data_IF_537399883299
#
_entry.id   IF_537399883299
#
_cell.length_a   1.000
_cell.length_b   1.000
_cell.length_c   1.000
_cell.angle_alpha   90.00
_cell.angle_beta   90.00
_cell.angle_gamma   90.00
#
_symmetry.space_group_name_H-M   'P 1'
#
loop_
_entity.id
_entity.type
_entity.pdbx_description
1 polymer ?
#
# COMPACT_ATOMS: atom_id res chain seq x y z
N UNK A 1 -4.01 0.53 -0.88
CA UNK A 1 -5.16 0.15 -0.43
C UNK A 1 -6.37 0.02 -1.39
N UNK A 2 -7.69 -0.17 -0.94
CA UNK A 2 -8.68 -0.34 -2.01
C UNK A 2 -9.49 0.49 -1.55
N UNK A 3 -10.06 1.31 -2.74
CA UNK A 3 -11.52 2.24 -2.89
C UNK A 3 -12.35 1.35 -3.22
N UNK A 4 -13.53 1.76 -2.68
CA UNK A 4 -14.60 0.81 -3.60
C UNK A 4 -15.17 1.86 -3.79
N UNK A 5 -16.36 1.31 -5.76
CA UNK A 5 -16.62 2.26 -6.22
C UNK A 5 -17.61 3.28 -5.44
N UNK A 6 -17.05 4.57 -6.06
CA UNK A 6 -17.32 5.53 -4.71
C UNK A 6 -18.30 7.22 -5.75
N UNK A 7 -18.71 8.12 -5.29
CA UNK A 7 -18.81 9.59 -6.11
C UNK A 7 -17.96 10.45 -5.60
N UNK A 8 -17.03 10.05 -4.77
CA UNK A 8 -16.27 10.67 -4.09
C UNK A 8 -15.04 10.74 -4.98
N UNK A 9 -14.68 11.97 -4.75
CA UNK A 9 -13.29 12.11 -5.81
C UNK A 9 -12.06 12.66 -5.30
N UNK A 10 -12.20 12.33 -4.06
CA UNK A 10 -10.63 12.70 -3.28
C UNK A 10 -10.52 11.65 -1.99
N UNK A 11 -9.20 11.36 -2.00
CA UNK A 11 -9.12 10.69 -0.72
C UNK A 11 -7.91 11.32 0.01
N UNK A 12 -7.74 10.93 1.77
CA UNK A 12 -6.52 11.47 2.07
C UNK A 12 -5.75 10.29 2.95
N UNK A 13 -4.35 10.82 2.82
CA UNK A 13 -3.58 9.80 3.77
C UNK A 13 -2.79 10.19 4.68
N UNK A 14 -2.86 9.77 5.92
CA UNK A 14 -2.05 10.49 6.90
C UNK A 14 -1.05 9.62 7.40
N UNK A 15 -0.05 9.71 7.74
CA UNK A 15 1.00 8.53 8.51
C UNK A 15 1.69 9.49 9.61
N UNK A 16 1.77 9.12 10.94
CA UNK A 16 1.84 9.52 12.07
C UNK A 16 2.69 8.91 12.77
N UNK A 17 3.76 9.24 13.44
CA UNK A 17 4.34 8.27 14.95
C UNK A 17 3.32 8.75 16.47
N UNK A 18 3.18 7.48 17.23
CA UNK A 18 2.20 8.02 18.24
C UNK A 18 2.82 9.17 19.62
N UNK A 19 3.60 9.78 18.57
CA UNK A 19 3.98 11.13 20.20
C UNK A 19 3.44 12.41 19.27
N UNK A 20 3.25 12.39 17.60
CA UNK A 20 2.78 13.73 16.75
C UNK A 20 4.35 14.06 16.23
N UNK A 21 5.36 13.41 16.60
CA UNK A 21 6.60 14.06 16.15
C UNK A 21 6.82 14.23 14.28
N UNK A 22 6.68 12.90 14.33
CA UNK A 22 6.65 12.60 12.50
C UNK A 22 5.36 12.85 12.27
N UNK A 23 4.62 13.55 10.76
CA UNK A 23 3.34 13.53 10.50
C UNK A 23 3.86 13.74 9.13
N UNK A 24 3.78 12.92 7.97
CA UNK A 24 3.49 12.82 6.69
C UNK A 24 1.48 13.07 6.43
N UNK A 25 1.18 14.01 5.67
CA UNK A 25 -0.40 13.99 5.45
C UNK A 25 -0.50 13.99 3.84
N UNK A 26 -1.06 13.72 2.75
CA UNK A 26 -1.27 14.00 1.32
C UNK A 26 -2.45 13.33 1.25
N UNK A 27 -3.25 14.58 0.14
CA UNK A 27 -4.41 14.14 -0.35
C UNK A 27 -4.31 13.55 -2.38
N UNK A 28 -5.09 13.18 -2.35
CA UNK A 28 -5.28 12.03 -4.12
C UNK A 28 -6.69 12.50 -4.19
N UNK A 29 -6.50 12.68 -5.58
CA UNK A 29 -7.46 12.23 -6.83
C UNK A 29 -7.86 10.98 -6.68
N UNK A 30 -9.22 10.25 -6.62
CA UNK A 30 -9.52 8.87 -6.41
C UNK A 30 -10.06 9.35 -8.00
N UNK A 31 -9.64 7.69 -9.00
CA UNK A 31 -10.59 7.58 -9.99
C UNK A 31 -11.89 6.80 -9.55
N UNK A 32 -12.87 7.09 -10.74
CA UNK A 32 -14.31 6.83 -10.92
C UNK A 32 -14.11 5.02 -10.77
N UNK A 33 -13.33 4.77 -11.10
CA UNK A 33 -13.77 3.10 -11.07
C UNK A 33 -13.10 2.36 -9.71
N UNK A 34 -13.73 1.66 -8.58
CA UNK A 34 -13.18 0.79 -7.88
C UNK A 34 -12.37 0.21 -8.20
N UNK A 35 -11.58 -0.30 -6.87
CA UNK A 35 -10.12 -0.94 -6.91
C UNK A 35 -9.17 -1.06 -5.64
N UNK A 36 -7.92 -0.93 -6.66
CA UNK A 36 -6.50 -1.17 -5.56
C UNK A 36 -6.06 0.01 -5.99
N UNK A 37 -5.23 1.00 -5.18
CA UNK A 37 -4.79 1.69 -5.59
C UNK A 37 -3.47 2.05 -4.43
N UNK A 38 -1.98 2.45 -5.20
CA UNK A 38 -0.73 2.75 -4.67
C UNK A 38 -0.93 3.90 -4.08
N UNK A 39 0.00 4.10 -2.81
CA UNK A 39 0.51 4.99 -1.80
C UNK A 39 1.96 4.73 -1.96
N UNK A 40 2.00 6.07 -1.67
CA UNK A 40 3.96 6.31 -1.71
C UNK A 40 4.25 7.65 -1.38
N UNK A 41 5.51 7.37 -0.31
CA UNK A 41 5.59 8.16 0.43
C UNK A 41 6.76 9.18 -0.12
N UNK A 42 7.49 10.27 -0.44
CA UNK A 42 7.97 10.65 -1.48
C UNK A 42 9.42 11.25 -0.93
N UNK A 43 10.48 10.95 -1.48
CA UNK A 43 11.68 10.16 -1.36
C UNK A 43 12.34 11.72 -0.25
N UNK A 44 11.16 13.15 -0.82
CA UNK A 44 11.89 14.19 0.26
C UNK A 44 11.10 14.42 1.53
N UNK A 45 10.38 12.81 1.83
CA UNK A 45 10.05 13.15 3.59
C UNK A 45 11.14 12.17 4.36
N UNK A 46 11.24 12.56 5.90
CA UNK A 46 11.76 12.30 6.74
C UNK A 46 11.83 10.99 6.48
N UNK A 47 12.96 10.25 6.26
CA UNK A 47 12.65 8.00 6.54
C UNK A 47 12.16 8.04 7.69
N UNK A 48 11.20 6.51 7.65
CA UNK A 48 10.81 6.07 8.94
C UNK A 48 11.68 5.53 9.90
N UNK A 49 11.83 5.54 11.40
CA UNK A 49 13.16 4.83 11.91
C UNK A 49 12.58 3.31 12.26
N UNK A 50 13.63 2.32 11.73
CA UNK A 50 13.74 1.14 12.10
C UNK A 50 12.66 1.18 13.79
N UNK A 51 12.26 -0.01 13.19
CA UNK A 51 11.64 -1.37 14.76
C UNK A 51 10.21 -0.04 15.38
N UNK A 52 10.44 1.65 15.09
CA UNK A 52 9.24 2.46 15.81
C UNK A 52 7.99 2.06 14.48
N UNK A 53 6.69 2.22 15.93
CA UNK A 53 5.53 1.94 15.09
C UNK A 53 5.03 3.07 14.81
N UNK A 54 4.01 3.27 13.39
CA UNK A 54 3.87 4.49 12.96
C UNK A 54 1.68 3.78 12.40
N UNK A 55 1.05 4.82 12.93
CA UNK A 55 0.03 5.01 12.62
C UNK A 55 -0.54 5.42 11.20
N UNK A 56 -1.32 4.75 10.48
CA UNK A 56 -1.71 5.43 8.98
C UNK A 56 -3.52 5.18 9.31
N UNK A 57 -3.48 6.35 8.45
CA UNK A 57 -4.93 6.56 8.36
C UNK A 57 -5.25 6.92 6.51
N UNK A 58 -6.70 6.32 6.23
CA UNK A 58 -6.76 6.30 5.00
C UNK A 58 -8.14 6.94 5.28
N UNK A 59 -8.34 7.91 4.21
CA UNK A 59 -10.14 8.36 4.10
C UNK A 59 -10.53 8.49 3.15
N UNK A 60 -11.92 8.49 2.44
CA UNK A 60 -12.51 8.69 1.69
C UNK A 60 -13.04 9.69 2.05
N UNK A 61 -12.55 10.83 1.20
CA UNK A 61 -13.79 12.29 1.35
C UNK A 61 -14.95 12.00 1.00
N UNK A 62 -16.13 11.83 1.44
CA UNK A 62 -17.08 11.77 0.85
C UNK A 62 -17.60 13.25 1.02
N UNK A 63 -17.81 13.85 1.41
CA UNK A 63 -18.19 15.24 1.15
C UNK A 63 -17.37 16.19 2.12
N UNK A 64 -16.39 17.26 1.09
CA UNK A 64 -15.61 18.07 1.84
C UNK A 64 -15.97 19.00 2.78
N UNK A 65 -17.13 19.73 3.11
CA UNK A 65 -18.01 20.37 3.80
C UNK A 65 -18.34 19.75 5.20
N UNK A 66 -18.74 18.56 5.25
CA UNK A 66 -19.02 17.63 6.32
C UNK A 66 -18.26 16.22 6.07
N UNK A 67 -16.89 16.25 6.88
CA UNK A 67 -16.07 14.90 6.99
C UNK A 67 -16.84 13.43 8.09
N UNK A 68 -18.02 14.15 8.66
CA UNK A 68 -18.63 13.07 9.81
C UNK A 68 -18.83 11.39 8.57
N UNK A 69 -18.99 11.48 7.32
CA UNK A 69 -19.52 10.57 6.04
C UNK A 69 -17.96 9.60 5.60
N UNK A 70 -17.21 10.11 5.78
CA UNK A 70 -15.93 9.78 5.45
C UNK A 70 -15.75 8.20 5.82
N UNK A 71 -15.45 7.74 4.79
CA UNK A 71 -14.94 6.14 4.77
C UNK A 71 -13.39 5.85 4.93
N UNK A 72 -13.40 5.65 6.55
CA UNK A 72 -12.35 5.46 6.87
C UNK A 72 -11.30 4.30 7.39
N UNK A 73 -10.61 4.03 6.87
CA UNK A 73 -9.27 2.58 7.26
C UNK A 73 -8.33 2.90 8.24
N UNK A 74 -8.04 2.34 9.01
CA UNK A 74 -6.38 2.69 10.36
C UNK A 74 -5.57 1.42 10.37
N UNK A 75 -4.46 1.84 10.29
CA UNK A 75 -3.78 0.85 10.70
C UNK A 75 -2.23 0.84 11.07
N UNK A 76 -1.15 -0.07 11.82
CA UNK A 76 -0.07 0.58 11.64
C UNK A 76 0.73 -0.04 11.78
N UNK A 77 2.40 0.42 10.79
CA UNK A 77 3.07 0.05 9.88
C UNK A 77 4.29 0.32 10.70
N UNK A 78 5.28 -0.91 10.27
CA UNK A 78 6.38 -0.49 11.42
C UNK A 78 7.65 -0.88 10.11
N UNK A 79 8.86 -0.42 10.21
CA UNK A 79 10.02 -0.93 9.08
C UNK A 79 10.87 -1.78 9.87
N UNK A 80 10.75 -2.68 9.31
CA UNK A 80 11.60 -4.25 10.14
C UNK A 80 13.16 -4.06 9.32
N UNK A 81 13.33 -3.67 10.58
CA UNK A 81 14.86 -5.02 10.65
C UNK A 81 15.20 -5.81 9.70
N UNK A 82 16.01 -5.36 8.74
CA UNK A 82 16.51 -6.53 7.64
C UNK A 82 18.15 -6.74 8.29
N UNK A 83 18.41 -8.46 8.55
CA UNK A 83 19.56 -8.78 8.52
C UNK A 83 20.14 -8.72 7.07
N UNK A 84 21.57 -8.87 7.19
CA UNK A 84 22.77 -8.71 5.99
C UNK A 84 22.22 -9.53 5.06
N UNK A 85 21.86 -10.51 5.73
CA UNK A 85 21.83 -12.26 4.53
C UNK A 85 20.50 -11.72 3.44
N UNK A 86 19.25 -11.03 4.43
CA UNK A 86 17.88 -11.24 4.31
C UNK A 86 17.95 -9.83 3.00
N UNK A 87 18.61 -8.90 3.79
CA UNK A 87 19.27 -7.37 2.31
C UNK A 87 19.49 -7.84 1.02
N UNK A 88 20.68 -9.22 1.07
CA UNK A 88 21.99 -9.52 -0.01
C UNK A 88 20.84 -10.44 -0.64
N UNK A 89 19.78 -11.12 0.08
CA UNK A 89 18.69 -12.06 -0.81
C UNK A 89 17.54 -10.90 -1.50
N UNK A 90 17.45 -10.32 -1.12
CA UNK A 90 16.50 -8.89 -1.79
C UNK A 90 17.04 -8.52 -2.85
N UNK A 91 18.18 -7.96 -2.83
CA UNK A 91 18.85 -7.28 -3.98
C UNK A 91 18.80 -8.58 -5.24
N UNK A 92 19.62 -9.29 -4.50
CA UNK A 92 19.60 -9.76 -5.94
C UNK A 92 18.55 -11.01 -6.37
N UNK A 93 17.50 -10.84 -6.20
CA UNK A 93 16.25 -11.52 -5.99
C UNK A 93 15.24 -10.85 -7.25
N UNK A 94 14.84 -11.62 -8.63
CA UNK A 94 14.47 -11.10 -9.45
C UNK A 94 12.84 -10.38 -9.02
N UNK A 95 12.12 -10.08 -9.37
CA UNK A 95 11.19 -8.99 -8.86
C UNK A 95 9.59 -10.16 -7.96
N UNK A 96 9.56 -11.22 -9.19
CA UNK A 96 8.81 -12.24 -8.14
C UNK A 96 9.39 -13.14 -7.08
N UNK A 97 10.26 -12.98 -7.17
CA UNK A 97 11.25 -13.80 -5.69
C UNK A 97 11.28 -12.91 -4.84
N UNK A 98 11.57 -11.76 -5.17
CA UNK A 98 11.26 -10.13 -4.34
C UNK A 98 10.34 -10.44 -3.53
N UNK A 99 9.27 -10.33 -4.07
CA UNK A 99 7.74 -10.30 -3.01
C UNK A 99 7.64 -11.66 -2.65
N UNK A 100 8.14 -13.52 -2.59
CA UNK A 100 8.01 -14.09 -1.77
C UNK A 100 8.98 -13.90 -0.96
N UNK A 101 9.87 -12.81 -1.27
CA UNK A 101 10.89 -13.12 0.10
C UNK A 101 10.23 -12.23 0.95
N UNK A 102 9.72 -10.76 0.80
CA UNK A 102 9.32 -9.99 1.78
C UNK A 102 8.05 -10.84 2.58
N UNK A 103 6.98 -11.67 1.65
CA UNK A 103 6.38 -12.73 2.39
C UNK A 103 6.87 -13.63 3.52
N UNK A 104 7.67 -14.06 3.02
CA UNK A 104 8.39 -15.33 4.03
C UNK A 104 9.39 -15.00 5.20
N UNK A 105 9.57 -12.79 4.94
CA UNK A 105 9.66 -12.13 6.13
C UNK A 105 9.04 -11.69 6.52
N UNK A 106 7.76 -11.94 6.68
CA UNK A 106 6.57 -11.10 7.15
C UNK A 106 6.47 -9.82 7.31
N UNK A 107 6.74 -9.15 5.77
CA UNK A 107 6.71 -7.50 5.37
C UNK A 107 5.67 -7.76 4.38
N UNK A 108 4.64 -7.57 4.75
CA UNK A 108 3.91 -7.84 3.93
C UNK A 108 3.25 -7.25 3.13
N UNK A 109 3.27 -5.81 3.27
CA UNK A 109 2.66 -4.70 3.10
C UNK A 109 4.10 -4.33 1.52
N UNK A 110 5.10 -4.56 1.59
CA UNK A 110 6.06 -4.55 0.60
C UNK A 110 6.03 -5.36 -0.45
N UNK A 111 5.40 -7.08 -0.05
CA UNK A 111 5.33 -8.36 -0.59
C UNK A 111 3.86 -7.45 -1.83
N UNK A 112 2.68 -6.88 -1.06
CA UNK A 112 1.93 -6.71 -1.86
C UNK A 112 2.11 -5.40 -2.57
N UNK A 113 3.17 -4.83 -2.68
CA UNK A 113 3.41 -3.88 -2.55
C UNK A 113 4.06 -3.79 -4.66
N UNK A 114 5.06 -5.36 -4.12
CA UNK A 114 6.10 -5.40 -5.03
C UNK A 114 5.40 -6.20 -6.19
N UNK A 115 4.04 -7.14 -5.89
CA UNK A 115 3.29 -7.76 -6.93
C UNK A 115 2.20 -6.97 -7.57
N UNK A 116 2.32 -5.94 -6.78
CA UNK A 116 0.59 -4.77 -7.31
C UNK A 116 1.54 -4.15 -8.86
N UNK A 117 3.04 -3.94 -8.15
CA UNK A 117 4.18 -3.60 -9.51
C UNK A 117 4.31 -4.01 -10.68
N UNK A 118 4.53 -5.40 -10.34
CA UNK A 118 4.30 -6.60 -11.26
C UNK A 118 3.74 -6.88 -12.18
N UNK A 119 2.52 -6.75 -11.40
CA UNK A 119 1.16 -7.03 -12.36
C UNK A 119 0.48 -6.09 -13.16
N UNK A 120 1.32 -4.73 -12.81
CA UNK A 120 1.34 -3.40 -13.71
C UNK A 120 2.62 -3.04 -15.09
N UNK A 121 3.84 -3.58 -14.38
CA UNK A 121 3.93 -3.87 -15.60
C UNK A 121 4.37 -4.81 -16.81
N UNK A 122 4.31 -6.20 -16.03
CA UNK A 122 3.62 -7.32 -17.36
C UNK A 122 2.68 -8.31 -16.17
N UNK A 123 1.42 -7.83 -16.66
CA UNK A 123 0.64 -8.76 -16.59
C UNK A 123 0.57 -10.22 -17.14
N UNK A 124 1.12 -10.80 -16.57
CA UNK A 124 1.44 -12.65 -17.46
C UNK A 124 0.78 -13.07 -16.61
N UNK A 125 0.56 -14.75 -17.10
CA UNK A 125 -0.21 -15.53 -16.03
C UNK A 125 0.56 -15.78 -14.84
N UNK A 126 2.02 -15.45 -14.43
CA UNK A 126 2.82 -16.32 -13.32
C UNK A 126 2.89 -15.31 -12.46
N UNK A 127 2.31 -13.78 -12.49
CA UNK A 127 2.36 -13.08 -11.25
C UNK A 127 0.95 -12.69 -10.83
N UNK A 128 0.04 -13.13 -12.04
CA UNK A 128 -1.68 -13.05 -11.47
C UNK A 128 -1.62 -14.80 -10.43
N UNK A 129 -1.22 -15.35 -10.81
CA UNK A 129 -1.15 -16.84 -9.88
C UNK A 129 -0.34 -16.26 -8.62
N UNK A 130 0.60 -15.82 -8.55
CA UNK A 130 1.36 -15.95 -7.39
C UNK A 130 0.59 -14.28 -6.48
N UNK A 131 0.24 -13.04 -6.90
CA UNK A 131 -0.98 -12.22 -6.30
C UNK A 131 -1.80 -12.91 -5.87
N UNK A 132 -2.94 -14.17 -6.53
CA UNK A 132 -3.89 -14.17 -6.21
C UNK A 132 -3.78 -15.31 -4.78
N UNK A 133 -2.93 -16.27 -5.27
CA UNK A 133 -2.31 -17.00 -4.27
C UNK A 133 -1.12 -16.18 -2.74
N UNK A 134 -0.85 -15.36 -2.87
CA UNK A 134 -0.38 -14.49 -1.64
C UNK A 134 -1.60 -13.48 -1.06
N UNK A 135 -2.40 -13.29 -1.56
CA UNK A 135 -3.81 -12.70 -1.04
C UNK A 135 -4.62 -13.56 -0.14
N UNK A 136 -4.59 -14.70 -0.93
CA UNK A 136 -5.33 -15.51 -0.35
C UNK A 136 -4.55 -16.56 0.34
N UNK A 137 -3.67 -16.76 0.86
CA UNK A 137 -3.17 -16.77 1.73
C UNK A 137 -3.36 -16.47 3.17
N UNK A 138 -3.97 -15.12 3.13
CA UNK A 138 -4.30 -14.42 4.27
C UNK A 138 -5.73 -13.98 4.48
N UNK A 139 -6.69 -14.24 4.86
CA UNK A 139 -8.01 -14.46 5.39
C UNK A 139 -8.61 -13.11 4.92
N UNK A 140 -8.14 -12.45 5.25
CA UNK A 140 -8.73 -10.87 5.28
C UNK A 140 -8.52 -10.34 3.93
N UNK A 141 -7.47 -11.07 3.03
CA UNK A 141 -6.93 -10.14 2.21
C UNK A 141 -7.29 -10.81 0.61
N UNK A 142 -8.25 -12.12 1.02
CA UNK A 142 -9.20 -13.01 -0.30
C UNK A 142 -10.11 -11.95 -1.31
N UNK A 143 -10.78 -11.30 0.02
CA UNK A 143 -11.62 -10.17 -0.61
C UNK A 143 -11.34 -9.25 -1.78
N UNK A 144 -9.69 -8.71 -1.81
CA UNK A 144 -9.18 -7.92 -2.62
C UNK A 144 -8.51 -8.51 -3.42
N UNK A 145 -8.48 -9.95 -3.48
CA UNK A 145 -7.53 -10.70 -4.86
C UNK A 145 -8.20 -10.55 -6.08
N UNK A 146 -9.39 -10.69 -6.17
CA UNK A 146 -10.06 -10.10 -7.75
C UNK A 146 -10.26 -8.73 -8.05
N UNK A 147 -9.74 -8.39 -6.89
CA UNK A 147 -9.88 -6.61 -7.22
C UNK A 147 -8.79 -5.82 -8.38
N UNK A 148 -9.43 -5.21 -9.14
CA UNK A 148 -8.29 -4.65 -10.71
C UNK A 148 -7.41 -3.80 -9.37
N UNK A 149 -6.20 -3.77 -10.19
CA UNK A 149 -5.34 -2.59 -9.55
C UNK A 149 -5.49 -1.10 -10.47
N UNK A 150 -5.83 -0.06 -10.37
CA UNK A 150 -6.66 1.01 -10.68
C UNK A 150 -5.35 2.04 -10.88
N UNK A 151 -5.05 1.77 -12.06
CA UNK A 151 -4.20 2.69 -12.38
C UNK A 151 -2.85 2.52 -12.12
N UNK A 152 -1.94 1.74 -13.20
CA UNK A 152 -0.53 1.13 -13.09
C UNK A 152 0.46 2.11 -12.39
N UNK A 153 -0.20 3.41 -12.47
CA UNK A 153 0.57 4.40 -12.04
C UNK A 153 0.10 4.90 -10.39
N UNK A 154 0.97 5.42 -9.57
CA UNK A 154 1.08 6.10 -7.53
C UNK A 154 -0.31 6.94 -8.51
N UNK A 155 -1.14 7.81 -7.67
CA UNK A 155 -1.79 8.20 -7.47
C UNK A 155 -1.11 9.41 -7.06
N UNK A 156 -1.20 10.56 -7.44
CA UNK A 156 -0.59 11.60 -7.60
C UNK A 156 -0.88 12.63 -6.43
N UNK A 157 -0.34 12.89 -5.12
CA UNK A 157 -0.82 13.58 -4.15
C UNK A 157 -0.68 14.91 -4.94
N UNK A 158 -2.24 15.40 -4.57
CA UNK A 158 -2.03 16.79 -5.12
C UNK A 158 -1.87 18.28 -3.74
N UNK A 159 -0.34 18.26 -3.56
CA UNK A 159 0.23 19.23 -2.80
C UNK A 159 -0.15 20.43 -3.03
#
# INVERSE_FOLDING_TARGET
>A
MYVPSTSATEAEFLLRDPNGDYEYRARYTLPKTGGIIKVELPDSQTPLDVGKDYEWMFAIICDADSRDRDIVDVGTIKLTELSPTQKSQLDQAEPLKRAELYAEYGIWHDAVATLATLQCSNPNNQSLATWTQLLQSEPILDLIATQPLIECGTLKANN
#
